data_IF_545166926176
#
_entry.id   IF_545166926176
#
_cell.length_a   1.000
_cell.length_b   1.000
_cell.length_c   1.000
_cell.angle_alpha   90.00
_cell.angle_beta   90.00
_cell.angle_gamma   90.00
#
_symmetry.space_group_name_H-M   'P 1'
#
loop_
_entity.id
_entity.type
_entity.pdbx_description
1 polymer ?
#
# COMPACT_ATOMS: atom_id res chain seq x y z
N UNK A 1 -27.50 -5.50 4.38
CA UNK A 1 -27.91 -4.58 5.97
C UNK A 1 -26.70 -3.61 6.07
N UNK A 2 -27.13 -2.67 6.44
CA UNK A 2 -25.93 -1.58 6.94
C UNK A 2 -25.53 -2.13 8.20
N UNK A 3 -24.22 -1.95 8.53
CA UNK A 3 -23.52 -2.25 9.64
C UNK A 3 -22.53 -1.33 10.03
N UNK A 4 -22.25 -1.12 11.50
CA UNK A 4 -22.00 -0.10 12.64
C UNK A 4 -19.95 -1.26 12.45
N UNK A 5 -18.70 -0.18 11.86
CA UNK A 5 -17.70 -1.32 11.53
C UNK A 5 -16.90 0.04 12.50
N UNK A 6 -16.19 -0.63 13.02
CA UNK A 6 -15.29 0.65 14.16
C UNK A 6 -13.45 -0.24 13.69
N UNK A 7 -13.11 0.59 13.46
CA UNK A 7 -11.46 0.28 13.00
C UNK A 7 -10.23 2.28 13.33
N UNK A 8 -9.35 1.67 12.78
CA UNK A 8 -8.28 2.44 12.92
C UNK A 8 -7.65 2.80 11.32
N UNK A 9 -8.04 3.99 10.74
CA UNK A 9 -7.37 4.56 9.66
C UNK A 9 -6.33 5.22 9.68
N UNK A 10 -5.18 5.21 9.08
CA UNK A 10 -3.47 6.10 9.34
C UNK A 10 -3.47 6.40 11.22
N UNK A 11 -3.93 5.80 12.26
CA UNK A 11 -4.02 6.32 13.36
C UNK A 11 -5.41 6.85 13.90
N UNK A 12 -5.69 7.18 13.37
CA UNK A 12 -7.26 7.98 13.52
C UNK A 12 -8.59 6.58 13.99
N UNK A 13 -9.59 7.00 14.56
CA UNK A 13 -10.01 5.98 15.05
C UNK A 13 -11.63 6.82 14.02
N UNK A 14 -11.72 5.67 13.16
CA UNK A 14 -13.12 5.44 12.11
C UNK A 14 -14.47 4.70 12.85
N UNK A 15 -15.52 5.25 12.75
CA UNK A 15 -16.88 4.53 12.99
C UNK A 15 -17.50 4.63 11.66
N UNK A 16 -18.36 4.01 11.14
CA UNK A 16 -18.83 3.88 9.73
C UNK A 16 -19.97 3.26 9.62
N UNK A 17 -21.16 3.26 9.37
CA UNK A 17 -22.31 2.62 8.79
C UNK A 17 -22.34 2.19 7.38
N UNK A 18 -21.17 1.02 7.26
CA UNK A 18 -21.84 -0.03 5.68
C UNK A 18 -22.48 -1.08 5.19
N UNK A 19 -22.98 -0.83 4.31
CA UNK A 19 -22.94 -2.14 3.70
C UNK A 19 -22.44 -3.44 3.86
N UNK A 20 -22.73 -4.47 4.19
CA UNK A 20 -21.78 -5.38 4.26
C UNK A 20 -20.78 -5.83 2.97
N UNK A 21 -21.24 -5.95 2.24
CA UNK A 21 -20.43 -6.08 0.38
C UNK A 21 -19.47 -4.94 0.57
N UNK A 22 -19.51 -3.64 1.42
CA UNK A 22 -18.74 -2.44 1.67
C UNK A 22 -17.14 -3.28 0.93
N UNK A 23 -16.29 -3.06 0.02
CA UNK A 23 -14.88 -3.26 0.04
C UNK A 23 -13.88 -2.47 0.67
N UNK A 24 -12.55 -2.80 1.56
CA UNK A 24 -12.35 -2.05 1.68
C UNK A 24 -11.33 -0.59 1.00
N UNK A 25 -11.06 -0.99 -0.41
CA UNK A 25 -11.14 0.12 -1.33
C UNK A 25 -12.55 1.07 -1.15
N UNK A 26 -13.20 0.62 -1.17
CA UNK A 26 -14.44 1.89 -1.51
C UNK A 26 -14.84 2.46 -0.35
N UNK A 27 -14.24 2.24 1.07
CA UNK A 27 -14.85 2.61 2.27
C UNK A 27 -13.24 3.67 2.21
N UNK A 28 -12.03 3.42 1.92
CA UNK A 28 -10.84 4.01 1.87
C UNK A 28 -11.11 5.51 1.29
N UNK A 29 -11.28 5.32 -0.17
CA UNK A 29 -11.73 5.83 -1.66
C UNK A 29 -12.96 6.83 -1.63
N UNK A 30 -13.43 6.30 -1.17
CA UNK A 30 -15.09 6.89 -1.85
C UNK A 30 -15.78 7.24 0.02
N UNK A 31 -15.92 6.78 0.86
CA UNK A 31 -16.27 7.13 2.37
C UNK A 31 -15.12 8.53 2.80
N UNK A 32 -14.06 7.79 3.13
CA UNK A 32 -12.90 8.47 3.68
C UNK A 32 -12.20 9.66 3.12
N UNK A 33 -12.39 9.36 1.71
CA UNK A 33 -11.81 10.27 0.79
C UNK A 33 -10.38 10.01 0.67
N UNK A 34 -9.25 9.38 0.90
CA UNK A 34 -8.07 8.78 0.76
C UNK A 34 -8.29 8.07 -0.73
N UNK A 35 -7.44 9.20 -1.09
CA UNK A 35 -7.77 8.46 -2.91
C UNK A 35 -6.13 8.05 -3.35
N UNK A 36 -5.27 8.25 -2.27
CA UNK A 36 -3.82 7.79 -2.79
C UNK A 36 -3.58 6.24 -2.88
N UNK A 37 -5.05 5.59 -2.60
CA UNK A 37 -4.84 4.16 -2.85
C UNK A 37 -5.60 3.76 -4.05
N UNK A 38 -4.93 3.32 -4.98
CA UNK A 38 -5.84 3.24 -6.46
C UNK A 38 -6.35 2.12 -6.65
N UNK A 39 -7.35 1.79 -7.74
CA UNK A 39 -8.27 0.87 -8.65
C UNK A 39 -7.45 0.92 -10.15
N UNK A 40 -6.56 -0.16 -10.23
CA UNK A 40 -6.06 -0.45 -11.67
C UNK A 40 -7.17 -1.86 -12.03
N UNK A 41 -7.21 -2.67 -11.66
CA UNK A 41 -8.09 -4.06 -11.97
C UNK A 41 -9.74 -4.11 -11.14
N UNK A 42 -10.54 -5.47 -12.32
CA UNK A 42 -11.41 -5.78 -11.30
C UNK A 42 -11.14 -7.16 -10.69
N UNK A 43 -10.11 -7.38 -11.48
CA UNK A 43 -9.22 -8.98 -11.20
C UNK A 43 -8.28 -9.38 -9.81
N UNK A 44 -7.93 -8.34 -8.99
CA UNK A 44 -7.27 -8.76 -7.63
C UNK A 44 -6.03 -8.66 -8.19
N UNK A 45 -5.30 -8.60 -9.22
CA UNK A 45 -4.19 -8.78 -9.78
C UNK A 45 -2.71 -7.76 -9.96
N UNK A 46 -3.65 -6.66 -10.40
CA UNK A 46 -2.93 -5.29 -10.22
C UNK A 46 -1.73 -4.56 -8.74
N UNK A 47 -2.35 -4.88 -7.67
CA UNK A 47 -1.76 -4.30 -6.67
C UNK A 47 -1.78 -3.26 -6.28
N UNK A 48 -2.58 -2.06 -7.26
CA UNK A 48 -2.48 -0.55 -7.21
C UNK A 48 -3.05 -0.62 -5.99
N UNK A 49 -4.26 -0.90 -5.51
CA UNK A 49 -4.90 -0.98 -4.02
C UNK A 49 -4.38 -1.84 -2.79
N UNK A 50 -2.83 -2.29 -3.02
CA UNK A 50 -2.72 -2.44 -1.68
C UNK A 50 -2.55 -1.16 -0.53
N UNK A 51 -2.46 -1.60 0.41
CA UNK A 51 -2.53 -1.24 1.84
C UNK A 51 -2.27 -1.96 2.99
N UNK A 52 -1.71 -1.36 4.34
CA UNK A 52 -1.59 -2.37 5.07
C UNK A 52 -2.54 -2.49 5.99
N UNK A 53 -2.90 -3.76 6.43
CA UNK A 53 -4.18 -3.89 7.28
C UNK A 53 -3.24 -5.01 8.59
N UNK A 54 -3.17 -4.33 9.94
CA UNK A 54 -2.38 -5.05 11.05
C UNK A 54 -0.85 -5.17 10.68
N UNK A 55 -0.35 -3.70 10.31
CA UNK A 55 0.64 -4.17 9.08
C UNK A 55 1.37 -4.75 8.39
N UNK A 56 0.37 -5.63 7.60
CA UNK A 56 0.71 -6.75 6.75
C UNK A 56 -0.42 -5.94 4.96
N UNK A 57 0.59 -6.04 4.26
CA UNK A 57 0.46 -5.83 3.24
C UNK A 57 -0.88 -6.55 2.92
N UNK A 58 -1.56 -6.16 2.14
CA UNK A 58 -3.08 -6.27 1.22
C UNK A 58 -3.84 -6.00 0.50
N UNK A 59 -4.56 -6.76 -0.44
CA UNK A 59 -5.17 -6.30 -1.61
C UNK A 59 -6.07 -5.11 -1.42
N UNK A 60 -6.78 -4.19 -0.67
CA UNK A 60 -7.67 -3.59 -0.14
C UNK A 60 -9.30 -4.07 -1.35
N UNK A 61 -8.95 -4.13 -2.41
CA UNK A 61 -10.21 -4.84 -2.95
C UNK A 61 -10.40 -5.55 -2.78
N UNK A 62 -9.97 -7.10 -2.01
CA UNK A 62 -10.20 -8.44 -1.94
C UNK A 62 -11.16 -8.26 -0.35
N UNK A 63 -11.00 -7.36 0.30
CA UNK A 63 -10.97 -7.41 2.14
C UNK A 63 -12.70 -6.70 2.09
N UNK A 64 -13.17 -7.11 2.39
CA UNK A 64 -14.54 -6.51 3.22
C UNK A 64 -14.47 -5.68 4.13
N UNK A 65 -15.07 -4.46 4.38
CA UNK A 65 -14.51 -3.58 5.44
C UNK A 65 -15.14 -4.28 6.58
N UNK A 66 -16.28 -4.94 7.12
CA UNK A 66 -16.70 -5.31 7.86
C UNK A 66 -15.86 -6.73 8.39
N UNK A 67 -14.69 -6.85 7.62
CA UNK A 67 -13.67 -7.34 8.29
C UNK A 67 -12.55 -7.00 8.98
N UNK A 68 -12.93 -5.89 8.83
CA UNK A 68 -11.30 -4.73 8.90
C UNK A 68 -12.16 -4.52 10.20
N UNK A 69 -12.95 -5.10 11.50
CA UNK A 69 -13.66 -4.28 12.58
C UNK A 69 -12.65 -4.31 13.65
N UNK A 70 -12.36 -3.36 14.45
CA UNK A 70 -11.38 -3.46 15.69
C UNK A 70 -9.85 -3.46 14.68
N UNK A 71 -9.50 -3.42 13.36
CA UNK A 71 -8.09 -3.49 12.73
C UNK A 71 -7.34 -2.51 12.74
N UNK A 72 -6.53 -2.42 12.20
CA UNK A 72 -5.50 -0.84 11.89
C UNK A 72 -5.37 -0.91 10.23
N UNK A 73 -5.22 0.06 9.91
CA UNK A 73 -5.31 0.19 8.01
C UNK A 73 -4.21 1.11 8.57
N UNK A 74 -3.47 1.03 7.44
CA UNK A 74 -2.50 2.50 6.82
C UNK A 74 -2.03 2.41 5.19
N UNK A 75 -2.64 3.42 5.21
CA UNK A 75 -2.82 4.01 3.63
C UNK A 75 -1.20 4.70 3.36
N UNK A 76 -1.00 4.52 2.20
CA UNK A 76 0.16 5.63 1.50
C UNK A 76 -0.45 7.06 2.20
N UNK A 77 -1.00 7.61 2.60
CA UNK A 77 -1.07 9.13 2.76
C UNK A 77 -0.50 8.69 4.64
N UNK A 78 -0.81 7.25 5.31
CA UNK A 78 -0.27 7.25 6.61
C UNK A 78 0.87 7.09 6.98
N UNK A 79 1.48 6.82 6.17
CA UNK A 79 3.11 6.30 5.63
C UNK A 79 4.29 7.79 6.29
N UNK A 80 4.05 9.05 5.91
CA UNK A 80 4.66 9.95 6.12
C UNK A 80 4.10 11.32 5.58
N UNK A 81 4.82 12.41 5.28
CA UNK A 81 4.11 13.89 5.17
C UNK A 81 5.01 14.10 4.37
N UNK A 82 4.23 15.34 3.36
CA UNK A 82 5.00 16.41 2.71
C UNK A 82 6.70 16.71 3.32
N UNK A 83 6.41 16.98 4.46
CA UNK A 83 8.16 17.79 5.59
C UNK A 83 8.78 16.51 5.83
N UNK A 84 8.07 15.27 5.55
CA UNK A 84 8.45 14.13 6.35
C UNK A 84 8.68 13.30 5.51
N UNK A 85 8.63 12.46 4.57
CA UNK A 85 8.88 11.30 3.58
C UNK A 85 9.08 10.34 4.51
N UNK A 86 8.45 9.08 4.11
CA UNK A 86 9.06 7.75 4.54
C UNK A 86 10.35 7.30 3.59
N UNK A 87 11.24 6.74 4.11
CA UNK A 87 12.08 6.00 3.36
C UNK A 87 12.07 5.77 2.21
N UNK A 88 11.04 4.68 2.18
CA UNK A 88 10.75 3.98 0.90
C UNK A 88 9.81 5.38 0.02
N UNK A 89 9.53 6.66 -0.05
CA UNK A 89 8.85 7.45 -0.88
C UNK A 89 10.15 8.47 -1.38
N UNK A 90 10.87 8.75 -0.24
CA UNK A 90 12.37 9.21 -0.67
C UNK A 90 12.88 8.80 -1.23
N UNK A 91 13.19 7.42 -1.31
CA UNK A 91 13.78 6.51 -2.53
C UNK A 91 13.44 6.18 -4.03
N UNK A 92 11.92 5.99 -3.58
CA UNK A 92 11.11 6.19 -5.17
C UNK A 92 11.50 7.30 -6.16
N UNK A 93 11.66 8.81 -5.24
CA UNK A 93 11.86 10.01 -5.91
C UNK A 93 13.40 9.38 -6.66
N UNK A 94 14.19 9.31 -5.52
CA UNK A 94 15.74 10.04 -5.67
C UNK A 94 16.30 8.79 -7.15
N UNK A 95 15.95 7.48 -6.72
CA UNK A 95 15.99 6.22 -8.16
C UNK A 95 14.90 6.41 -8.77
N UNK A 96 14.48 7.18 -9.02
CA UNK A 96 13.02 7.46 -10.47
C UNK A 96 12.22 6.40 -10.16
N UNK A 97 12.08 5.30 -9.22
CA UNK A 97 11.01 4.44 -9.37
C UNK A 97 9.84 4.27 -9.72
N UNK A 98 9.55 5.54 -10.10
CA UNK A 98 7.93 5.88 -10.91
C UNK A 98 8.14 6.69 -12.30
N UNK A 99 7.12 6.59 -13.05
CA UNK A 99 6.80 7.44 -14.32
C UNK A 99 5.22 8.38 -14.45
N UNK A 100 4.53 7.47 -14.45
CA UNK A 100 2.68 8.10 -14.56
C UNK A 100 2.77 7.73 -12.71
N UNK A 101 2.67 7.66 -11.99
CA UNK A 101 2.90 7.07 -10.68
C UNK A 101 1.79 6.30 -10.12
N UNK A 102 0.74 5.62 -11.25
CA UNK A 102 -0.34 5.20 -11.03
C UNK A 102 0.05 3.91 -9.75
N UNK A 103 1.05 3.33 -10.09
CA UNK A 103 1.20 2.04 -9.56
C UNK A 103 1.83 2.26 -8.39
N UNK A 104 2.54 3.30 -8.09
CA UNK A 104 3.51 3.80 -6.90
C UNK A 104 2.87 3.86 -5.75
N UNK A 105 1.49 4.17 -5.35
CA UNK A 105 1.52 3.55 -3.68
C UNK A 105 1.07 2.33 -3.24
N UNK A 106 0.66 1.74 -4.14
CA UNK A 106 0.55 0.13 -4.00
C UNK A 106 2.05 -0.76 -3.88
N UNK A 107 2.61 -0.05 -4.99
CA UNK A 107 4.14 -0.59 -4.68
C UNK A 107 4.97 -0.45 -3.84
N UNK A 108 4.68 0.66 -2.92
CA UNK A 108 5.43 1.29 -1.73
C UNK A 108 4.84 0.36 -0.52
N UNK A 109 3.60 0.15 -0.56
CA UNK A 109 3.11 -0.26 0.81
C UNK A 109 3.78 -1.62 0.46
N UNK A 110 3.53 -2.70 -0.54
CA UNK A 110 3.98 -3.53 -1.05
C UNK A 110 5.52 -3.88 -0.38
N UNK A 111 6.19 -2.75 -0.66
CA UNK A 111 8.00 -2.73 -0.70
C UNK A 111 8.28 -2.86 0.44
N UNK A 112 7.31 -1.77 1.69
CA UNK A 112 7.82 -1.68 2.71
C UNK A 112 7.50 -2.87 3.78
N UNK A 113 6.07 -3.81 3.37
CA UNK A 113 5.98 -5.04 3.98
C UNK A 113 6.82 -6.04 3.41
N UNK A 114 7.28 -5.88 2.57
CA UNK A 114 8.71 -6.92 1.86
C UNK A 114 9.61 -6.76 2.87
N UNK A 115 10.30 -5.41 2.91
CA UNK A 115 11.80 -5.13 3.51
C UNK A 115 11.63 -5.66 4.98
N UNK A 116 9.95 -5.13 5.85
CA UNK A 116 9.88 -5.76 7.02
C UNK A 116 9.89 -7.09 7.16
N UNK A 117 9.52 -7.99 6.30
CA UNK A 117 9.12 -9.28 6.34
C UNK A 117 10.77 -10.21 6.09
N UNK A 118 11.66 -9.74 5.57
CA UNK A 118 12.86 -10.37 4.57
C UNK A 118 14.08 -9.38 5.62
N UNK A 119 14.51 -10.94 5.97
CA UNK A 119 16.26 -10.25 6.88
C UNK A 119 17.67 -9.72 5.79
N UNK A 120 17.48 -10.21 4.05
CA UNK A 120 18.00 -9.96 3.49
C UNK A 120 17.43 -9.85 2.08
N UNK A 121 17.70 -8.50 1.78
CA UNK A 121 16.56 -8.64 0.22
C UNK A 121 18.08 -8.36 -1.02
N UNK A 122 18.27 -8.76 -2.00
CA UNK A 122 18.74 -9.24 -3.15
C UNK A 122 17.37 -8.41 -4.35
N UNK A 123 18.21 -8.04 -5.72
CA UNK A 123 17.83 -7.93 -6.81
C UNK A 123 15.98 -8.72 -6.74
N UNK A 124 16.85 -10.32 -7.14
CA UNK A 124 15.93 -11.30 -7.09
C UNK A 124 14.63 -11.18 -6.08
N UNK A 125 15.01 -11.48 -4.81
CA UNK A 125 14.13 -11.54 -4.41
C UNK A 125 13.07 -10.69 -3.79
N UNK A 126 13.51 -9.13 -3.89
CA UNK A 126 12.58 -8.00 -4.70
C UNK A 126 11.60 -8.45 -5.90
N UNK A 127 12.11 -8.76 -6.86
CA UNK A 127 11.71 -9.10 -8.13
C UNK A 127 10.04 -9.94 -7.80
N UNK A 128 10.53 -11.15 -7.01
CA UNK A 128 9.73 -12.13 -6.30
C UNK A 128 8.72 -11.45 -5.43
N UNK A 129 9.18 -10.45 -4.63
CA UNK A 129 8.56 -9.71 -3.57
C UNK A 129 7.57 -8.97 -4.20
N UNK A 130 7.58 -8.60 -5.25
CA UNK A 130 7.01 -7.71 -5.93
C UNK A 130 5.62 -7.81 -7.16
N UNK A 131 5.88 -9.62 -7.42
CA UNK A 131 4.95 -10.23 -8.74
C UNK A 131 3.72 -9.88 -7.97
N UNK A 132 3.16 -9.40 -7.58
CA UNK A 132 1.61 -8.66 -6.67
C UNK A 132 1.62 -7.45 -7.38
N UNK A 133 2.61 -6.74 -8.07
CA UNK A 133 2.16 -5.19 -8.02
C UNK A 133 2.80 -5.32 -9.73
N UNK A 134 1.69 -4.69 -10.57
CA UNK A 134 2.14 -4.15 -12.00
C UNK A 134 2.23 -2.61 -12.24
N UNK A 135 3.27 -2.75 -12.82
CA UNK A 135 4.30 -1.24 -13.10
C UNK A 135 4.03 -1.53 -14.74
N UNK A 136 3.46 -0.65 -15.61
CA UNK A 136 3.41 -0.27 -17.06
C UNK A 136 4.41 0.54 -17.77
N UNK A 137 4.80 0.89 -16.67
CA UNK A 137 5.85 2.22 -17.51
C UNK A 137 7.17 2.32 -17.30
N UNK A 138 7.94 1.08 -15.91
CA UNK A 138 9.21 1.32 -15.56
C UNK A 138 10.31 0.13 -16.13
N UNK A 139 9.39 -0.57 -16.64
CA UNK A 139 10.09 -1.57 -16.45
C UNK A 139 10.91 -2.45 -15.29
N UNK A 140 10.45 -1.97 -14.35
CA UNK A 140 11.23 -2.45 -12.62
C UNK A 140 12.62 -2.45 -12.34
N UNK A 141 13.20 -2.03 -13.44
CA UNK A 141 14.32 -1.68 -12.81
C UNK A 141 15.14 -0.60 -12.10
N UNK A 142 14.36 0.46 -11.82
CA UNK A 142 14.17 1.48 -11.06
C UNK A 142 13.79 1.41 -9.60
N UNK A 143 12.17 0.38 -9.89
CA UNK A 143 11.88 0.33 -8.66
C UNK A 143 12.49 -0.86 -7.86
N UNK A 144 13.29 -1.82 -8.43
CA UNK A 144 14.17 -2.51 -7.60
C UNK A 144 15.34 -1.61 -6.66
N UNK A 145 16.11 -0.79 -7.78
CA UNK A 145 16.75 -0.08 -7.00
C UNK A 145 16.46 0.87 -5.72
N UNK A 146 14.97 1.42 -5.99
CA UNK A 146 14.61 2.04 -4.85
C UNK A 146 14.32 1.10 -3.73
N UNK A 147 13.82 -0.03 -3.63
CA UNK A 147 13.75 -0.37 -2.92
C UNK A 147 14.89 -0.84 -2.03
N UNK A 148 15.85 -1.37 -2.97
CA UNK A 148 17.49 -1.66 -2.31
C UNK A 148 17.78 -0.63 -1.58
N UNK A 149 17.59 1.01 -1.96
CA UNK A 149 18.12 1.94 -1.08
C UNK A 149 17.38 2.21 -0.28
N UNK A 150 15.87 1.99 0.05
CA UNK A 150 15.19 2.49 0.79
C UNK A 150 15.19 1.02 1.93
N UNK A 151 15.48 -0.12 1.74
CA UNK A 151 15.93 -1.16 2.68
C UNK A 151 17.26 -0.36 3.53
N UNK A 152 18.41 -0.66 3.13
CA UNK A 152 19.54 0.28 3.37
C UNK A 152 19.50 1.54 4.72
N UNK A 153 18.44 2.27 3.82
CA UNK A 153 18.06 3.23 4.79
C UNK A 153 17.21 3.27 6.38
N UNK A 154 15.95 2.26 6.32
CA UNK A 154 15.26 1.79 7.41
C UNK A 154 15.77 0.44 8.08
N UNK A 155 17.03 0.06 7.73
CA UNK A 155 17.48 -1.04 8.89
C UNK A 155 18.74 -0.24 9.95
N UNK A 156 18.91 1.07 9.02
CA UNK A 156 20.31 1.92 10.08
C UNK A 156 19.41 2.88 10.66
#
# INVERSE_FOLDING_TARGET
MAREVNLKVNGEDVSEQLEENTLLVDLLRETLRLTGTHVGCDTSQCGACTVHLNGRAVKSCTVLAVQCEGSEVTTVEGIGSPEKLHPMQEAFSECHGLQCGFCTPGMIMSAIDLVHREESLDENSIREGLEGNICRCTGYHNIVRSVELAATKMRN
#
